data_IF_612209289918
#
_entry.id   IF_612209289918
#
_cell.length_a   1.000
_cell.length_b   1.000
_cell.length_c   1.000
_cell.angle_alpha   90.00
_cell.angle_beta   90.00
_cell.angle_gamma   90.00
#
_symmetry.space_group_name_H-M   'P 1'
#
loop_
_entity.id
_entity.type
_entity.pdbx_description
1 polymer ?
#
# COMPACT_ATOMS: atom_id res chain seq x y z
N UNK A 1 -40.43 3.52 -15.08
CA UNK A 1 -39.27 4.20 -14.01
C UNK A 1 -38.18 3.03 -14.51
N UNK A 2 -36.79 3.54 -14.10
CA UNK A 2 -35.76 2.01 -14.31
C UNK A 2 -35.25 2.38 -12.63
N UNK A 3 -35.13 0.70 -12.24
CA UNK A 3 -34.54 0.52 -10.93
C UNK A 3 -33.16 1.52 -10.75
N UNK A 4 -32.54 1.76 -11.62
CA UNK A 4 -31.44 3.07 -11.43
C UNK A 4 -32.00 4.12 -10.94
N UNK A 5 -32.78 4.44 -11.51
CA UNK A 5 -33.77 5.75 -10.96
C UNK A 5 -33.98 6.06 -9.49
N UNK A 6 -35.00 4.83 -9.31
CA UNK A 6 -35.24 4.67 -7.92
C UNK A 6 -34.39 4.56 -6.77
N UNK A 7 -33.37 4.03 -7.42
CA UNK A 7 -31.88 4.03 -6.24
C UNK A 7 -31.54 5.21 -6.04
N UNK A 8 -30.96 6.02 -6.67
CA UNK A 8 -31.02 7.58 -6.75
C UNK A 8 -32.08 8.46 -6.25
N UNK A 9 -33.11 8.68 -6.59
CA UNK A 9 -34.03 9.02 -5.49
C UNK A 9 -34.32 8.95 -4.16
N UNK A 10 -33.65 7.40 -3.83
CA UNK A 10 -33.49 6.78 -2.46
C UNK A 10 -32.42 8.11 -1.49
N UNK A 11 -31.36 7.19 -2.65
CA UNK A 11 -30.38 7.99 -2.07
C UNK A 11 -30.07 9.39 -1.86
N UNK A 12 -30.53 10.04 -2.50
CA UNK A 12 -31.04 11.74 -2.26
C UNK A 12 -31.69 11.87 -1.05
N UNK A 13 -32.34 11.21 -0.53
CA UNK A 13 -33.48 11.37 0.47
C UNK A 13 -33.07 10.50 2.00
N UNK A 14 -31.64 9.91 2.29
CA UNK A 14 -31.56 9.14 3.33
C UNK A 14 -30.43 9.91 3.60
N UNK A 15 -30.99 10.45 5.44
CA UNK A 15 -29.42 11.13 5.74
C UNK A 15 -28.01 10.17 6.18
N UNK A 16 -28.26 9.17 5.68
CA UNK A 16 -27.11 8.22 6.21
C UNK A 16 -27.37 6.61 5.42
N UNK A 17 -26.36 6.39 5.64
CA UNK A 17 -25.90 4.77 4.58
C UNK A 17 -27.20 3.79 5.54
N UNK A 18 -27.29 3.77 6.65
CA UNK A 18 -28.60 2.71 7.24
C UNK A 18 -30.17 3.12 6.57
N UNK A 19 -30.20 4.32 6.76
CA UNK A 19 -31.28 4.72 6.35
C UNK A 19 -31.83 4.68 4.71
N UNK A 20 -30.44 4.64 4.01
CA UNK A 20 -30.64 4.51 2.95
C UNK A 20 -30.69 2.76 2.62
N UNK A 21 -30.33 2.07 3.58
CA UNK A 21 -30.71 0.69 3.46
C UNK A 21 -32.24 -0.44 3.87
N UNK A 22 -32.48 0.91 4.81
CA UNK A 22 -33.52 0.62 5.62
C UNK A 22 -34.85 1.27 4.55
N UNK A 23 -34.74 1.82 3.41
CA UNK A 23 -35.89 2.67 2.52
C UNK A 23 -35.88 1.66 1.58
N UNK A 24 -34.66 1.56 0.75
CA UNK A 24 -34.10 0.24 -0.01
C UNK A 24 -34.72 -0.96 0.32
N UNK A 25 -35.26 -1.60 1.39
CA UNK A 25 -35.68 -2.48 2.07
C UNK A 25 -37.32 -2.68 1.95
N UNK A 26 -37.77 -1.43 2.12
CA UNK A 26 -38.90 -1.35 2.16
C UNK A 26 -39.58 -0.87 0.83
N UNK A 27 -38.78 -0.50 -0.05
CA UNK A 27 -39.28 -0.47 -1.13
C UNK A 27 -39.31 -2.61 -2.28
N UNK A 28 -38.24 -3.16 -1.34
CA UNK A 28 -38.10 -4.30 -1.89
C UNK A 28 -36.92 -4.50 -2.80
N UNK A 29 -36.00 -3.30 -3.11
CA UNK A 29 -34.99 -2.86 -3.62
C UNK A 29 -33.77 -3.47 -3.12
N UNK A 30 -33.74 -4.91 -2.56
CA UNK A 30 -32.10 -4.46 -2.01
C UNK A 30 -31.21 -4.88 -2.72
N UNK A 31 -29.88 -4.13 -2.73
CA UNK A 31 -28.80 -4.29 -3.43
C UNK A 31 -28.66 -6.00 -3.64
N UNK A 32 -28.08 -6.18 -4.62
CA UNK A 32 -27.11 -7.90 -4.65
C UNK A 32 -25.83 -7.56 -4.09
N UNK A 33 -25.40 -8.38 -3.17
CA UNK A 33 -24.64 -8.82 -2.37
C UNK A 33 -23.44 -8.65 -3.44
N UNK A 34 -22.06 -7.99 -2.92
CA UNK A 34 -21.08 -8.40 -4.07
C UNK A 34 -21.05 -9.77 -4.72
N UNK A 35 -20.67 -9.92 -5.83
CA UNK A 35 -20.55 -11.35 -6.17
C UNK A 35 -19.07 -11.53 -5.89
N UNK A 36 -19.00 -11.89 -4.53
CA UNK A 36 -17.48 -12.53 -4.38
C UNK A 36 -17.08 -13.57 -5.35
N UNK A 37 -16.32 -13.97 -6.51
CA UNK A 37 -15.83 -15.81 -6.32
C UNK A 37 -15.81 -16.45 -5.13
N UNK A 38 -16.47 -17.23 -5.38
CA UNK A 38 -16.14 -18.36 -4.18
C UNK A 38 -14.46 -18.81 -3.91
N UNK A 39 -14.00 -17.96 -3.31
CA UNK A 39 -12.64 -18.22 -2.92
C UNK A 39 -12.27 -19.85 -2.23
N UNK A 40 -11.04 -20.46 -2.76
CA UNK A 40 -10.49 -21.54 -1.91
C UNK A 40 -10.77 -21.15 -0.37
N UNK A 41 -11.55 -22.42 0.33
CA UNK A 41 -12.03 -22.09 1.61
C UNK A 41 -10.51 -21.66 2.45
N UNK A 42 -10.72 -20.55 3.28
CA UNK A 42 -9.57 -19.93 4.51
C UNK A 42 -9.05 -21.49 4.75
N UNK A 43 -8.02 -21.67 4.35
CA UNK A 43 -7.28 -22.95 4.69
C UNK A 43 -6.32 -21.95 6.01
N UNK A 44 -6.09 -22.54 7.19
CA UNK A 44 -5.47 -21.62 7.96
C UNK A 44 -3.70 -22.11 7.64
N UNK A 45 -3.19 -20.83 7.15
CA UNK A 45 -1.47 -21.07 6.58
C UNK A 45 -0.38 -21.13 7.42
N UNK A 46 -0.67 -21.21 9.10
CA UNK A 46 0.03 -20.61 10.09
C UNK A 46 0.57 -19.07 9.92
N UNK A 47 1.06 -18.86 11.06
CA UNK A 47 1.66 -17.18 11.30
C UNK A 47 3.24 -17.89 11.27
N UNK A 48 3.90 -16.27 11.49
CA UNK A 48 4.83 -16.25 11.26
C UNK A 48 6.03 -16.61 9.85
N UNK A 49 5.32 -16.57 9.13
CA UNK A 49 6.11 -16.67 7.94
C UNK A 49 5.96 -15.65 6.61
N UNK A 50 6.60 -15.62 5.96
CA UNK A 50 6.74 -14.33 4.73
C UNK A 50 5.32 -14.71 4.01
N UNK A 51 4.77 -16.10 3.36
CA UNK A 51 4.39 -16.72 2.70
C UNK A 51 2.34 -16.49 3.07
N UNK A 52 2.04 -16.10 4.34
CA UNK A 52 1.00 -15.81 5.30
C UNK A 52 0.96 -14.21 5.16
N UNK A 53 2.04 -13.45 5.51
CA UNK A 53 1.75 -12.23 5.40
C UNK A 53 1.70 -11.85 4.15
N UNK A 54 2.46 -12.66 3.22
CA UNK A 54 2.03 -11.91 1.63
C UNK A 54 0.60 -12.40 1.24
N UNK A 55 -0.15 -13.03 2.30
CA UNK A 55 -1.54 -13.66 1.31
C UNK A 55 -2.44 -12.80 2.33
N UNK A 56 -1.99 -11.74 3.48
CA UNK A 56 -3.19 -10.46 3.87
C UNK A 56 -2.49 -10.67 5.62
N UNK A 57 -2.18 -11.75 6.24
CA UNK A 57 -2.00 -11.53 7.50
C UNK A 57 -0.60 -10.41 7.88
N UNK A 58 -1.38 -9.50 8.92
CA UNK A 58 -0.58 -8.74 9.77
C UNK A 58 -0.33 -8.64 11.03
N UNK A 59 -0.45 -9.69 11.82
CA UNK A 59 0.25 -10.21 12.97
C UNK A 59 1.77 -10.11 12.97
N UNK A 60 1.90 -9.45 13.81
CA UNK A 60 3.84 -9.30 14.78
C UNK A 60 4.50 -9.97 14.34
N UNK A 61 4.23 -11.66 14.11
CA UNK A 61 4.64 -12.89 13.85
C UNK A 61 5.01 -12.79 12.49
N UNK A 62 3.99 -11.87 11.69
CA UNK A 62 4.16 -11.97 10.15
C UNK A 62 4.67 -11.32 9.74
N UNK A 63 4.73 -9.88 10.08
CA UNK A 63 5.69 -8.89 9.62
C UNK A 63 6.75 -8.68 10.21
N UNK A 64 7.75 -9.55 11.54
CA UNK A 64 8.39 -10.09 11.66
C UNK A 64 9.28 -10.83 10.39
N UNK A 65 8.64 -11.83 10.46
CA UNK A 65 8.94 -12.70 9.15
C UNK A 65 9.26 -12.07 8.24
N UNK A 66 8.77 -11.01 7.70
CA UNK A 66 8.45 -10.42 6.40
C UNK A 66 9.87 -9.30 6.40
N UNK A 67 10.35 -8.52 7.54
CA UNK A 67 11.13 -7.64 8.14
C UNK A 67 12.61 -8.60 7.82
N UNK A 68 11.80 -9.88 8.44
CA UNK A 68 13.66 -10.73 8.62
C UNK A 68 13.78 -10.87 7.07
N UNK A 69 13.33 -11.81 5.91
CA UNK A 69 13.21 -11.68 4.96
C UNK A 69 13.83 -10.58 4.06
N UNK A 70 13.14 -9.79 4.33
CA UNK A 70 13.67 -8.38 3.50
C UNK A 70 15.50 -7.87 3.65
N UNK A 71 15.18 -8.46 5.42
CA UNK A 71 16.76 -7.89 5.24
C UNK A 71 17.58 -8.56 4.96
N UNK A 72 17.50 -10.05 4.69
CA UNK A 72 18.50 -11.26 4.78
C UNK A 72 18.40 -11.07 3.09
N UNK A 73 17.41 -10.73 2.06
CA UNK A 73 17.53 -10.32 0.84
C UNK A 73 18.16 -9.22 0.21
N UNK A 74 18.80 -8.15 1.50
CA UNK A 74 19.30 -6.59 0.81
C UNK A 74 20.52 -7.19 1.22
N UNK A 75 20.76 -7.63 2.35
CA UNK A 75 22.01 -8.18 2.39
C UNK A 75 23.06 -9.36 1.40
N UNK A 76 22.17 -10.05 1.07
CA UNK A 76 22.41 -10.88 0.30
C UNK A 76 22.90 -9.95 -0.95
N UNK A 77 22.17 -9.15 -1.32
CA UNK A 77 22.08 -8.08 -2.99
C UNK A 77 23.55 -7.20 -2.52
N UNK A 78 24.00 -6.91 -1.56
CA UNK A 78 25.06 -5.90 -0.86
C UNK A 78 26.44 -6.51 -1.48
N UNK A 79 26.76 -7.97 -0.96
CA UNK A 79 27.47 -9.02 -1.03
C UNK A 79 27.73 -9.88 -2.39
N UNK A 80 26.81 -9.67 -3.21
CA UNK A 80 27.04 -9.63 -4.61
C UNK A 80 27.50 -8.05 -5.41
N UNK A 81 28.93 -7.72 -5.86
CA UNK A 81 29.44 -6.95 -6.34
C UNK A 81 28.75 -6.81 -8.25
N UNK A 82 28.55 -7.73 -8.46
CA UNK A 82 27.60 -7.66 -9.61
C UNK A 82 26.16 -7.40 -9.79
N UNK A 83 25.58 -7.73 -8.93
CA UNK A 83 24.34 -6.89 -8.88
C UNK A 83 24.26 -5.90 -9.31
N UNK A 84 25.06 -5.00 -8.92
CA UNK A 84 24.86 -3.24 -8.51
C UNK A 84 25.10 -3.41 -10.46
N UNK A 85 25.78 -4.00 -11.05
CA UNK A 85 26.04 -4.15 -12.48
C UNK A 85 24.85 -4.47 -13.50
N UNK A 86 24.08 -5.58 -13.11
CA UNK A 86 22.87 -5.40 -13.63
C UNK A 86 21.76 -4.97 -13.13
N UNK A 87 21.51 -4.39 -12.44
CA UNK A 87 20.75 -3.28 -11.74
C UNK A 87 20.71 -1.57 -12.44
N UNK A 88 22.18 -1.72 -12.88
CA UNK A 88 22.41 -0.11 -13.40
C UNK A 88 22.61 0.63 -12.44
N UNK A 89 23.87 1.53 -12.96
CA UNK A 89 24.64 2.56 -11.71
C UNK A 89 23.64 3.48 -12.06
N UNK A 90 23.81 4.89 -10.63
CA UNK A 90 23.32 6.06 -10.83
C UNK A 90 21.89 6.30 -10.74
N UNK A 91 21.34 4.67 -9.91
CA UNK A 91 19.86 4.81 -9.11
C UNK A 91 20.11 5.19 -7.85
N UNK A 92 19.36 5.46 -6.69
CA UNK A 92 18.88 5.44 -5.42
C UNK A 92 18.90 4.01 -5.12
N UNK A 93 18.39 3.00 -5.48
CA UNK A 93 17.58 1.71 -5.39
C UNK A 93 19.16 0.61 -5.71
N UNK A 94 19.77 1.09 -6.23
CA UNK A 94 21.41 0.45 -6.53
C UNK A 94 22.47 0.58 -5.19
N UNK A 95 22.50 2.07 -5.24
CA UNK A 95 22.84 2.48 -3.85
C UNK A 95 22.42 1.92 -2.36
N UNK A 96 21.35 1.39 -2.35
CA UNK A 96 20.66 1.33 -1.11
C UNK A 96 20.28 -0.27 -1.02
N UNK A 97 20.08 -0.70 -2.36
CA UNK A 97 19.92 -2.08 -1.87
C UNK A 97 20.93 -3.35 -2.42
N UNK A 98 21.90 -2.67 -3.44
CA UNK A 98 23.21 -3.08 -4.09
C UNK A 98 24.37 -3.19 -3.32
N UNK A 99 24.56 -2.06 -2.46
CA UNK A 99 25.51 -1.61 -2.02
C UNK A 99 26.60 -0.55 -2.72
N UNK A 100 26.35 -0.28 -4.03
CA UNK A 100 26.81 0.35 -4.83
C UNK A 100 27.50 1.60 -4.11
N UNK A 101 29.18 2.26 -4.68
CA UNK A 101 29.15 3.44 -3.79
C UNK A 101 29.87 4.04 -4.95
N UNK A 102 29.69 3.94 -6.42
CA UNK A 102 30.39 4.54 -7.25
C UNK A 102 30.26 6.16 -7.69
N UNK A 103 30.57 6.85 -7.95
CA UNK A 103 30.40 8.35 -8.41
C UNK A 103 28.96 8.37 -8.97
N UNK A 104 28.40 7.93 -9.92
CA UNK A 104 26.84 8.57 -10.32
C UNK A 104 26.01 7.66 -9.22
N UNK A 105 26.06 6.97 -8.68
CA UNK A 105 25.22 6.16 -7.63
C UNK A 105 25.29 6.82 -5.89
N UNK A 106 26.04 7.78 -5.81
CA UNK A 106 26.42 8.65 -4.91
C UNK A 106 25.72 9.86 -5.46
N UNK A 107 25.80 10.58 -6.29
CA UNK A 107 25.09 11.63 -7.16
C UNK A 107 23.87 11.62 -6.99
N UNK A 108 23.25 10.68 -6.99
CA UNK A 108 21.67 10.07 -7.55
C UNK A 108 20.95 10.06 -5.71
N UNK A 109 22.05 9.50 -4.88
CA UNK A 109 21.43 9.08 -3.53
C UNK A 109 21.29 10.66 -2.81
N UNK A 110 22.48 11.00 -2.89
CA UNK A 110 22.42 12.99 -2.45
C UNK A 110 21.54 13.38 -3.14
N UNK A 111 20.63 13.92 -4.37
CA UNK A 111 20.31 13.98 -4.77
C UNK A 111 18.71 13.65 -4.43
N UNK A 112 18.57 12.70 -4.40
CA UNK A 112 17.40 12.41 -3.43
C UNK A 112 16.70 12.70 -2.42
N UNK A 113 18.32 12.63 -1.27
CA UNK A 113 17.68 13.33 0.06
C UNK A 113 17.46 14.50 -0.07
N UNK A 114 18.19 15.25 -0.98
CA UNK A 114 17.88 16.97 -0.88
C UNK A 114 16.17 17.45 -1.49
N UNK A 115 16.03 16.58 -2.48
CA UNK A 115 14.48 16.39 -2.70
C UNK A 115 13.86 16.03 -1.78
N UNK A 116 13.72 14.23 -1.15
CA UNK A 116 12.92 14.62 -0.04
C UNK A 116 13.20 15.50 1.32
N UNK A 117 14.45 16.27 1.38
CA UNK A 117 14.25 16.24 2.89
C UNK A 117 13.48 17.88 2.60
N UNK A 118 13.62 18.82 1.34
CA UNK A 118 13.16 19.92 0.92
C UNK A 118 11.52 19.75 0.80
N UNK A 119 10.81 18.85 0.32
CA UNK A 119 9.20 18.25 -0.05
C UNK A 119 8.88 17.78 1.72
N UNK A 120 9.78 17.40 2.97
CA UNK A 120 9.71 17.26 4.15
C UNK A 120 9.12 18.49 4.99
N UNK A 121 10.44 19.37 4.47
CA UNK A 121 10.46 20.67 5.43
C UNK A 121 8.92 21.62 4.32
N UNK A 122 8.83 21.77 3.66
CA UNK A 122 7.55 22.49 2.74
C UNK A 122 6.13 21.42 3.67
N UNK A 123 5.82 20.29 3.65
CA UNK A 123 4.80 19.66 4.11
C UNK A 123 4.57 19.71 5.56
N UNK A 124 6.22 19.68 6.14
CA UNK A 124 5.93 20.48 7.89
C UNK A 124 5.64 21.77 7.87
N UNK A 125 5.92 22.90 7.36
CA UNK A 125 5.57 23.78 6.75
C UNK A 125 4.25 24.31 6.58
N UNK A 126 3.51 23.39 5.45
CA UNK A 126 2.22 23.56 5.62
C UNK A 126 1.15 23.03 6.54
N UNK A 127 1.42 21.86 7.46
CA UNK A 127 1.13 21.33 8.55
C UNK A 127 0.91 22.74 9.93
N UNK A 128 1.80 22.86 9.76
CA UNK A 128 2.09 23.91 10.90
C UNK A 128 1.43 25.74 10.51
N UNK A 129 1.39 25.47 9.17
CA UNK A 129 0.57 26.92 8.73
C UNK A 129 -1.09 26.74 8.48
N UNK A 130 -1.57 25.65 9.27
CA UNK A 130 -2.78 25.34 8.76
C UNK A 130 -3.48 24.98 7.36
N UNK A 131 -2.36 25.07 6.86
CA UNK A 131 -2.81 24.52 5.18
C UNK A 131 -3.83 23.04 5.13
N UNK A 132 -5.20 23.11 5.82
CA UNK A 132 -5.87 22.22 5.74
C UNK A 132 -7.38 22.85 5.26
N UNK A 133 -7.51 22.90 4.52
CA UNK A 133 -9.16 22.90 3.38
C UNK A 133 -9.59 21.85 2.82
#
# INVERSE_FOLDING_TARGET
MSARTVLLVVAEHAQDADDCRQLLSMLGLTPSAPKRKPGRPPVDHGHGHYSTYRKGCRCDDCREAHRQRCSEWRESKKQDPTAADWAGHGKTSTYKNHGCRCAPCRRANTEYWRVYRAQRRERRVLVETGGAR
#
